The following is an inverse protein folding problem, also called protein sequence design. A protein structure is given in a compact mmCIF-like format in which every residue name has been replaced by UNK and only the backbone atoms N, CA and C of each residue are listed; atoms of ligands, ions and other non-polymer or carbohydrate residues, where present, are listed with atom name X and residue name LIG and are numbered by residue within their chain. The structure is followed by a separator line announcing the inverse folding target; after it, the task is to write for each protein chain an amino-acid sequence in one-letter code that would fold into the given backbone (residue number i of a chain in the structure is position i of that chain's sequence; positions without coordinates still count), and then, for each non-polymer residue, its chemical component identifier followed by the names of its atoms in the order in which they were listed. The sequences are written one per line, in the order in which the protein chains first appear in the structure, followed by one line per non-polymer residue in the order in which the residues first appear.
data_IF_474125697759
#
_entry.id   IF_474125697759
#
_cell.length_a   1.000
_cell.length_b   1.000
_cell.length_c   1.000
_cell.angle_alpha   90.00
_cell.angle_beta   90.00
_cell.angle_gamma   90.00
#
_symmetry.space_group_name_H-M   'P 1'
#
loop_
_entity.id
_entity.type
_entity.pdbx_description
1 polymer ?
#
# COMPACT_ATOMS: atom_id res chain seq x y z
N UNK A 1 -0.02 2.73 -12.76
CA UNK A 1 0.47 2.05 -12.52
C UNK A 1 -0.38 0.34 -12.83
N UNK A 2 0.24 -0.89 -12.93
CA UNK A 2 -0.20 -1.75 -13.20
C UNK A 2 -0.01 -2.72 -12.24
N UNK A 3 -0.34 -3.10 -11.37
CA UNK A 3 -0.14 -4.34 -9.81
C UNK A 3 -0.13 -5.74 -10.54
N UNK A 4 0.31 -6.55 -10.44
CA UNK A 4 0.34 -8.10 -10.69
C UNK A 4 0.50 -8.77 -9.08
N UNK A 5 -0.07 -10.11 -8.85
CA UNK A 5 0.42 -10.85 -8.06
C UNK A 5 2.00 -11.61 -8.08
N UNK A 6 3.18 -11.58 -7.48
CA UNK A 6 4.09 -12.02 -8.33
C UNK A 6 3.85 -13.25 -8.44
N UNK A 7 3.06 -14.32 -7.02
CA UNK A 7 3.17 -15.69 -7.55
C UNK A 7 2.35 -16.36 -8.66
N UNK A 8 1.67 -15.73 -9.42
CA UNK A 8 0.60 -16.01 -10.59
C UNK A 8 0.87 -14.95 -11.49
N UNK A 9 1.05 -14.49 -11.36
CA UNK A 9 1.03 -13.14 -12.58
C UNK A 9 -0.49 -12.12 -12.93
N UNK A 10 -0.88 -12.55 -12.09
CA UNK A 10 -2.30 -12.23 -12.13
C UNK A 10 -2.69 -10.53 -11.80
N UNK A 11 -3.78 -10.11 -12.37
CA UNK A 11 -3.08 -8.48 -12.78
C UNK A 11 -4.32 -8.48 -11.19
N UNK A 12 -4.18 -7.58 -10.32
CA UNK A 12 -4.92 -7.27 -9.31
C UNK A 12 -5.38 -5.93 -9.38
N UNK A 13 -4.72 -5.03 -9.77
CA UNK A 13 -5.50 -3.86 -10.48
C UNK A 13 -4.48 -2.93 -11.24
N UNK A 14 -5.05 -1.93 -12.08
CA UNK A 14 -4.50 -0.68 -12.46
C UNK A 14 -5.11 0.38 -11.74
N UNK A 15 -4.04 1.09 -10.76
CA UNK A 15 -4.27 2.19 -10.13
C UNK A 15 -3.44 3.67 -11.25
N UNK A 16 -3.62 4.70 -10.58
CA UNK A 16 -3.11 5.86 -11.49
C UNK A 16 -1.61 5.96 -9.98
N UNK A 17 -0.30 6.00 -11.05
CA UNK A 17 0.60 6.28 -10.03
C UNK A 17 0.86 7.68 -8.90
N UNK A 18 -0.19 8.53 -9.27
CA UNK A 18 -0.45 9.54 -7.90
C UNK A 18 -1.02 9.37 -6.70
N UNK A 19 -1.90 7.69 -6.60
CA UNK A 19 -2.29 6.98 -5.45
C UNK A 19 -1.51 6.15 -4.96
N UNK A 20 -0.66 5.78 -5.13
CA UNK A 20 0.26 5.28 -4.66
C UNK A 20 1.18 6.57 -3.46
N UNK A 21 1.10 5.92 -2.04
CA UNK A 21 1.74 6.82 -1.51
C UNK A 21 3.02 6.53 -0.75
N UNK A 22 3.95 7.77 -0.44
CA UNK A 22 5.06 7.04 0.46
C UNK A 22 4.19 7.27 1.66
N UNK A 23 5.72 6.75 2.60
CA UNK A 23 5.03 6.15 4.17
C UNK A 23 4.42 7.81 5.01
N UNK A 24 5.08 8.17 4.18
CA UNK A 24 5.06 9.87 4.96
C UNK A 24 3.55 10.77 4.57
N UNK A 25 3.02 9.84 3.30
CA UNK A 25 2.01 11.15 2.41
C UNK A 25 2.48 11.97 1.63
N UNK A 26 3.68 12.15 2.16
CA UNK A 26 4.43 13.29 1.40
C UNK A 26 4.52 13.19 -0.07
N UNK A 27 4.26 14.25 -1.28
CA UNK A 27 4.67 14.07 -2.50
C UNK A 27 6.33 14.25 -2.87
N UNK A 28 6.87 14.47 -2.40
CA UNK A 28 8.56 15.16 -2.01
C UNK A 28 9.12 14.57 -0.80
N UNK A 29 10.35 14.47 -0.56
CA UNK A 29 11.33 14.10 0.13
C UNK A 29 12.20 15.74 -0.01
N UNK A 30 11.82 16.54 1.21
CA UNK A 30 12.27 17.74 1.50
C UNK A 30 13.47 17.28 1.74
N UNK A 31 14.65 18.02 1.01
CA UNK A 31 15.54 17.63 0.79
C UNK A 31 16.53 17.41 2.34
N UNK A 32 16.42 18.34 3.69
CA UNK A 32 16.32 18.30 4.98
C UNK A 32 15.85 17.77 5.97
N UNK A 33 15.16 16.46 5.43
CA UNK A 33 14.72 15.23 6.06
C UNK A 33 15.79 13.79 6.25
N UNK A 34 16.02 13.19 7.04
CA UNK A 34 17.12 12.73 7.07
C UNK A 34 16.07 10.78 6.43
N UNK A 35 16.55 10.23 5.61
CA UNK A 35 15.89 9.31 4.75
C UNK A 35 15.58 8.50 5.92
N UNK A 36 13.63 8.18 6.09
CA UNK A 36 13.25 7.50 6.85
C UNK A 36 13.33 5.95 6.97
N UNK A 37 13.49 5.43 7.91
CA UNK A 37 14.23 4.05 8.18
C UNK A 37 12.94 3.46 7.77
N UNK A 38 12.02 3.54 7.94
CA UNK A 38 10.60 3.00 7.54
C UNK A 38 10.86 2.99 5.99
N UNK A 39 10.77 4.08 5.27
CA UNK A 39 10.99 3.94 3.93
C UNK A 39 11.99 3.36 2.97
N UNK A 40 13.16 3.15 3.88
CA UNK A 40 14.57 2.54 3.20
C UNK A 40 14.26 0.75 3.47
N UNK A 41 13.73 0.47 4.53
CA UNK A 41 13.09 -1.16 5.00
C UNK A 41 12.10 -1.40 4.14
N UNK A 42 11.70 -0.11 3.44
CA UNK A 42 10.05 -0.57 3.18
C UNK A 42 9.92 -2.26 1.92
N UNK A 43 9.33 -3.14 2.46
CA UNK A 43 8.68 -3.95 2.28
C UNK A 43 7.06 -4.01 1.55
N UNK A 44 6.41 -2.48 2.17
CA UNK A 44 5.36 -1.84 1.94
C UNK A 44 4.66 -0.70 0.60
N UNK A 45 4.16 -1.17 -0.05
CA UNK A 45 3.79 -0.15 -1.01
C UNK A 45 2.35 0.33 -0.15
N UNK A 46 1.94 1.76 -0.29
CA UNK A 46 0.94 2.58 0.37
C UNK A 46 0.06 3.15 -0.46
N UNK A 47 -1.28 2.78 0.04
CA UNK A 47 -2.35 3.23 -1.56
C UNK A 47 -2.97 4.37 -0.57
N UNK A 48 -3.40 5.02 -1.82
CA UNK A 48 -4.30 6.26 -1.02
C UNK A 48 -6.08 5.44 -1.06
N UNK A 49 -6.85 5.56 0.72
CA UNK A 49 -7.67 5.20 0.61
C UNK A 49 -8.98 5.57 -0.04
N UNK A 50 -9.00 6.24 -0.73
CA UNK A 50 -10.27 7.22 -1.47
C UNK A 50 -9.80 6.41 -2.82
N UNK A 51 -9.39 6.04 -3.35
CA UNK A 51 -8.72 5.96 -4.82
C UNK A 51 -8.29 4.15 -4.79
N UNK A 52 -8.89 3.33 -3.78
CA UNK A 52 -8.53 1.38 -3.81
C UNK A 52 -9.12 1.21 -5.16
N UNK A 53 -9.12 -0.01 -5.79
CA UNK A 53 -9.58 -0.89 -6.23
C UNK A 53 -10.82 -1.57 -5.64
N UNK A 54 -11.80 -1.75 -6.57
CA UNK A 54 -13.14 -1.75 -6.38
C UNK A 54 -13.02 -3.41 -5.81
N UNK A 55 -12.18 -4.80 -6.16
CA UNK A 55 -12.12 -5.27 -5.13
C UNK A 55 -11.79 -5.21 -3.68
N UNK A 56 -10.70 -4.45 -3.60
CA UNK A 56 -10.22 -4.08 -2.07
C UNK A 56 -11.03 -3.21 -0.98
N UNK A 57 -11.97 -2.44 -1.44
CA UNK A 57 -12.62 -1.83 -1.58
C UNK A 57 -13.97 -2.72 -0.51
N UNK A 58 -14.55 -4.13 -1.37
CA UNK A 58 -15.66 -4.87 -1.27
C UNK A 58 -15.11 -5.10 0.18
N UNK A 59 -13.79 -5.95 -0.18
CA UNK A 59 -13.07 -6.50 1.08
C UNK A 59 -13.13 -5.75 2.80
N UNK A 60 -12.53 -4.05 2.51
CA UNK A 60 -13.01 -3.13 3.79
C UNK A 60 -13.76 -2.89 4.08
N UNK A 61 -15.02 -3.13 3.19
CA UNK A 61 -16.58 -3.36 3.74
C UNK A 61 -17.03 -4.14 4.44
N UNK A 62 -16.76 -5.26 3.77
CA UNK A 62 -17.22 -6.14 4.60
C UNK A 62 -16.24 -6.44 5.60
N UNK A 63 -15.03 -5.95 6.53
CA UNK A 63 -14.99 -5.99 7.51
C UNK A 63 -15.34 -4.64 8.21
N UNK A 64 -16.54 -3.76 7.84
CA UNK A 64 -16.89 -2.41 8.48
C UNK A 64 -15.68 -1.84 8.99
N UNK A 65 -14.69 -1.23 7.92
CA UNK A 65 -13.29 -0.66 7.78
C UNK A 65 -12.90 -0.36 9.18
N UNK A 66 -12.69 -2.11 9.54
CA UNK A 66 -12.00 -2.65 10.56
C UNK A 66 -10.10 -2.59 10.22
N UNK A 67 -9.71 -3.98 10.55
CA UNK A 67 -8.57 -4.59 9.89
C UNK A 67 -8.63 -5.98 9.10
N UNK A 68 -8.19 -5.83 8.42
CA UNK A 68 -7.91 -7.23 7.17
C UNK A 68 -6.87 -7.21 6.13
N UNK A 69 -6.97 -8.25 5.86
CA UNK A 69 -5.82 -9.31 4.78
C UNK A 69 -5.97 -8.85 3.09
N UNK A 70 -5.18 -8.19 2.38
CA UNK A 70 -5.58 -8.54 1.00
C UNK A 70 -5.16 -9.46 0.29
N UNK A 71 -5.95 -10.76 -0.40
CA UNK A 71 -5.56 -12.14 -0.95
C UNK A 71 -5.85 -11.88 -1.90
N UNK A 72 -4.60 -12.50 -3.00
CA UNK A 72 -4.87 -12.56 -4.48
C UNK A 72 -6.18 -13.62 -4.70
N UNK A 73 -7.08 -12.90 -5.56
CA UNK A 73 -8.15 -13.28 -5.91
C UNK A 73 -8.11 -14.58 -7.05
N UNK A 74 -6.87 -15.10 -7.32
CA UNK A 74 -6.80 -16.13 -8.56
C UNK A 74 -5.57 -17.28 -7.27
N UNK A 75 -4.77 -16.82 -6.55
CA UNK A 75 -4.34 -17.65 -6.06
C UNK A 75 -4.36 -18.22 -4.87
N UNK A 76 -5.13 -17.05 -3.75
CA UNK A 76 -5.45 -17.24 -2.52
C UNK A 76 -4.17 -16.33 -1.65
N UNK A 77 -2.72 -15.98 -2.32
CA UNK A 77 -1.86 -15.65 -1.34
C UNK A 77 -1.81 -14.29 -0.80
N UNK A 78 -1.48 -13.80 0.14
CA UNK A 78 -1.56 -12.61 1.28
C UNK A 78 -0.77 -11.53 0.19
N UNK A 79 -1.24 -10.61 -0.16
CA UNK A 79 -0.32 -9.79 -1.19
C UNK A 79 -0.17 -8.49 0.14
N UNK A 80 -1.22 -8.13 0.42
CA UNK A 80 -1.33 -6.58 1.77
C UNK A 80 -2.46 -6.41 2.63
N UNK A 81 -2.52 -5.45 3.40
CA UNK A 81 -3.28 -5.62 4.35
C UNK A 81 -4.29 -3.85 4.83
N UNK A 82 -4.78 -4.16 5.34
CA UNK A 82 -5.67 -3.07 5.96
C UNK A 82 -5.68 -2.09 7.11
N UNK A 83 -5.29 -1.57 7.92
CA UNK A 83 -6.01 -1.36 9.65
C UNK A 83 -6.28 -0.14 9.75
N UNK A 84 -7.47 0.42 9.91
CA UNK A 84 -7.92 1.68 10.41
C UNK A 84 -7.92 2.13 11.69
N UNK A 85 -7.64 0.93 12.75
CA UNK A 85 -8.06 0.71 14.10
C UNK A 85 -6.80 1.22 14.86
N UNK A 86 -5.40 0.17 14.58
CA UNK A 86 -4.56 0.46 15.22
C UNK A 86 -3.35 1.75 14.69
N UNK A 87 -4.08 2.53 13.83
CA UNK A 87 -3.11 3.72 13.43
C UNK A 87 -1.46 3.53 13.96
N UNK A 88 -0.78 2.81 12.88
CA UNK A 88 0.64 2.53 12.84
C UNK A 88 1.10 3.78 12.61
N UNK A 89 2.25 4.15 13.95
CA UNK A 89 2.80 5.10 13.58
C UNK A 89 4.29 5.05 12.97
N UNK A 90 5.12 5.97 12.02
CA UNK A 90 6.21 5.62 11.89
C UNK A 90 7.49 5.81 12.97
N UNK A 91 8.26 4.77 12.89
CA UNK A 91 9.33 5.04 13.73
C UNK A 91 10.58 5.65 13.31
N UNK A 92 10.33 7.19 12.42
CA UNK A 92 11.15 7.54 12.11
C UNK A 92 11.26 8.89 13.36
N UNK A 93 12.77 9.50 13.29
CA UNK A 93 12.98 10.50 14.63
C UNK A 93 12.38 11.74 14.06
N UNK A 94 12.24 11.89 12.85
CA UNK A 94 10.95 13.26 12.84
C UNK A 94 9.52 12.80 12.93
N UNK A 95 9.31 11.85 13.65
CA UNK A 95 8.19 10.97 13.95
C UNK A 95 6.96 12.02 14.39
N UNK A 96 6.06 11.74 13.77
CA UNK A 96 4.48 12.36 13.68
C UNK A 96 2.96 11.74 12.77
N UNK A 97 3.81 11.52 11.64
CA UNK A 97 2.78 10.82 11.42
C UNK A 97 2.31 9.29 11.19
N UNK A 98 0.83 8.97 11.10
CA UNK A 98 0.27 7.71 11.08
C UNK A 98 0.81 7.48 9.95
N UNK A 99 1.28 5.85 9.38
CA UNK A 99 1.23 5.27 8.19
C UNK A 99 0.08 4.96 7.34
N UNK A 100 -0.49 5.01 5.88
CA UNK A 100 -1.55 4.79 5.47
C UNK A 100 -2.34 3.64 5.59
N UNK A 101 -3.59 3.48 6.16
CA UNK A 101 -4.29 1.84 6.59
C UNK A 101 -3.85 1.49 5.73
N UNK A 102 -3.68 1.46 4.48
CA UNK A 102 -4.01 -0.25 3.00
C UNK A 102 -2.56 0.03 2.32
N UNK A 103 -1.84 -1.13 2.69
CA UNK A 103 -0.72 -1.30 2.23
C UNK A 103 -0.97 -2.58 1.11
N UNK A 104 0.44 -3.08 0.21
CA UNK A 104 0.53 -4.01 -0.38
C UNK A 104 1.90 -4.73 0.09
N UNK A 105 2.23 -5.61 0.32
CA UNK A 105 3.59 -6.25 0.36
C UNK A 105 4.13 -6.50 -0.76
N UNK A 106 5.31 -5.65 -0.93
CA UNK A 106 5.90 -5.18 -2.14
C UNK A 106 6.66 -6.36 -2.53
N UNK A 107 7.18 -7.14 -1.60
CA UNK A 107 7.60 -9.05 -2.33
C UNK A 107 6.80 -9.62 -3.12
N UNK A 108 5.64 -9.70 -2.92
CA UNK A 108 4.28 -10.60 -3.54
C UNK A 108 3.55 -9.74 -4.51
N UNK A 109 3.76 -8.34 -4.77
CA UNK A 109 2.98 -7.82 -5.74
C UNK A 109 4.17 -7.31 -6.79
N UNK A 110 4.57 -7.49 -8.22
CA UNK A 110 4.43 -6.48 -9.26
C UNK A 110 3.99 -5.51 -9.65
N UNK A 111 4.47 -4.06 -9.83
CA UNK A 111 4.56 -3.05 -9.77
C UNK A 111 5.26 -2.26 -11.04
N UNK A 112 4.32 -2.19 -12.27
CA UNK A 112 5.30 -1.59 -13.21
C UNK A 112 4.17 -0.44 -13.57
N UNK A 113 4.90 0.11 -14.47
CA UNK A 113 4.47 1.69 -14.71
C UNK A 113 3.88 0.54 -16.24
N UNK A 114 2.39 1.28 -16.60
CA UNK A 114 2.33 1.04 -18.03
C UNK A 114 2.67 2.03 -19.02
N UNK A 115 3.87 1.37 -19.76
CA UNK A 115 4.28 2.77 -20.69
C UNK A 115 3.32 2.47 -22.10
N UNK A 116 2.17 2.76 -21.87
CA UNK A 116 1.03 3.01 -23.11
C UNK A 116 1.66 4.19 -24.42
#
# INVERSE_FOLDING_TARGET
MLIKCRKCSNPLAAIDDTHVLAVHSRREPDAAIPACPTERENAEVFLHEDHLPGWMNAEIELTHWTKGKLKCTKCGQKVGSFDFVSGVRCKCPVGGSVLPAVHLVRSKVDLRKDFG
#
